data_IF_609622440741
#
_entry.id   IF_609622440741
#
_cell.length_a   1.000
_cell.length_b   1.000
_cell.length_c   1.000
_cell.angle_alpha   90.00
_cell.angle_beta   90.00
_cell.angle_gamma   90.00
#
_symmetry.space_group_name_H-M   'P 1'
#
loop_
_entity.id
_entity.type
_entity.pdbx_description
1 polymer ?
#
# COMPACT_ATOMS: atom_id res chain seq x y z
N UNK A 1 -12.84 20.41 -31.50
CA UNK A 1 -11.79 19.33 -31.64
C UNK A 1 -10.30 19.55 -30.56
N UNK A 2 -10.28 21.02 -30.23
CA UNK A 2 -8.80 20.30 -29.27
C UNK A 2 -9.17 19.59 -28.22
N UNK A 3 -9.95 19.60 -27.39
CA UNK A 3 -10.49 18.61 -26.37
C UNK A 3 -10.01 17.11 -26.49
N UNK A 4 -10.26 16.62 -27.84
CA UNK A 4 -9.99 15.03 -28.40
C UNK A 4 -8.56 14.88 -28.24
N UNK A 5 -7.65 16.35 -28.44
CA UNK A 5 -6.10 15.67 -28.93
C UNK A 5 -5.67 15.76 -27.65
N UNK A 6 -5.87 16.15 -26.91
CA UNK A 6 -5.41 16.22 -25.10
C UNK A 6 -6.35 15.34 -24.69
N UNK A 7 -7.34 14.51 -24.80
CA UNK A 7 -7.39 13.46 -24.36
C UNK A 7 -6.26 11.59 -24.59
N UNK A 8 -5.96 12.31 -25.89
CA UNK A 8 -5.23 11.06 -26.34
C UNK A 8 -4.12 10.66 -25.64
N UNK A 9 -3.03 12.06 -25.03
CA UNK A 9 -1.83 11.87 -24.16
C UNK A 9 -2.15 11.78 -22.95
N UNK A 10 -3.22 12.24 -22.28
CA UNK A 10 -3.89 11.98 -21.17
C UNK A 10 -4.13 10.61 -20.93
N UNK A 11 -5.12 9.54 -21.93
CA UNK A 11 -4.98 8.26 -21.59
C UNK A 11 -3.81 7.31 -21.62
N UNK A 12 -2.68 7.96 -22.57
CA UNK A 12 -1.82 7.20 -22.78
C UNK A 12 -0.71 7.35 -21.80
N UNK A 13 -0.86 8.59 -21.12
CA UNK A 13 0.35 8.77 -19.91
C UNK A 13 -0.25 7.87 -18.66
N UNK A 14 -1.66 7.85 -18.23
CA UNK A 14 -2.11 7.25 -17.24
C UNK A 14 -2.13 5.83 -17.51
N UNK A 15 -2.50 5.07 -18.50
CA UNK A 15 -2.31 4.17 -18.97
C UNK A 15 -0.58 3.68 -18.63
N UNK A 16 0.53 4.61 -19.10
CA UNK A 16 1.28 4.01 -18.77
C UNK A 16 2.36 3.96 -17.61
N UNK A 17 1.44 5.14 -16.64
CA UNK A 17 1.64 5.30 -15.29
C UNK A 17 0.92 3.67 -14.71
N UNK A 18 0.14 3.25 -15.01
CA UNK A 18 -0.63 1.76 -13.91
C UNK A 18 0.16 0.65 -15.00
N UNK A 19 0.87 0.76 -16.19
CA UNK A 19 2.29 -0.04 -16.90
C UNK A 19 3.32 -0.39 -15.97
N UNK A 20 3.85 0.82 -15.43
CA UNK A 20 4.90 1.29 -14.86
C UNK A 20 4.78 0.93 -13.29
N UNK A 21 3.33 1.33 -12.54
CA UNK A 21 3.16 0.66 -11.71
C UNK A 21 3.36 -0.98 -11.29
N UNK A 22 2.27 -1.46 -12.36
CA UNK A 22 2.04 -3.51 -12.49
C UNK A 22 3.37 -3.54 -12.67
N UNK A 23 4.46 -3.11 -13.31
CA UNK A 23 5.98 -3.63 -14.03
C UNK A 23 7.02 -3.82 -12.48
N UNK A 24 6.79 -2.39 -11.65
CA UNK A 24 7.39 -2.12 -10.36
C UNK A 24 6.82 -3.06 -8.99
N UNK A 25 5.37 -3.62 -9.32
CA UNK A 25 5.29 -4.53 -8.52
C UNK A 25 5.61 -6.22 -9.22
N UNK A 26 5.90 -6.14 -9.84
CA UNK A 26 5.76 -7.54 -10.14
C UNK A 26 7.94 -7.48 -10.10
N UNK A 27 8.58 -6.55 -10.33
CA UNK A 27 10.17 -6.32 -9.78
C UNK A 27 10.25 -6.21 -8.36
N UNK A 28 9.22 -6.02 -7.51
CA UNK A 28 9.75 -6.17 -5.92
C UNK A 28 8.85 -7.43 -6.01
N UNK A 29 8.06 -7.92 -5.88
CA UNK A 29 7.66 -9.38 -5.72
C UNK A 29 8.49 -10.19 -6.39
N UNK A 30 9.13 -10.16 -7.16
CA UNK A 30 10.19 -11.43 -7.20
C UNK A 30 11.37 -10.94 -6.64
N UNK A 31 11.59 -10.00 -5.99
CA UNK A 31 13.10 -9.73 -5.08
C UNK A 31 12.65 -10.56 -4.22
N UNK A 32 11.41 -10.06 -3.45
CA UNK A 32 11.22 -9.97 -2.13
C UNK A 32 10.64 -12.13 -1.83
N UNK A 33 10.10 -12.41 -2.65
CA UNK A 33 9.62 -13.90 -3.18
C UNK A 33 11.32 -14.88 -3.27
N UNK A 34 11.84 -14.62 -3.89
CA UNK A 34 13.20 -14.83 -4.14
C UNK A 34 14.10 -14.68 -2.48
N UNK A 35 14.10 -13.60 -1.95
CA UNK A 35 14.32 -13.52 -0.97
C UNK A 35 14.17 -14.57 -0.17
N UNK A 36 12.42 -14.26 0.02
CA UNK A 36 11.50 -15.30 1.37
C UNK A 36 12.10 -16.92 1.23
N UNK A 37 11.98 -17.30 -0.71
CA UNK A 37 12.35 -18.88 -0.24
C UNK A 37 14.14 -19.06 -0.24
N UNK A 38 14.55 -17.94 -0.79
CA UNK A 38 16.32 -18.19 -0.05
C UNK A 38 16.43 -18.52 1.50
N UNK A 39 15.77 -17.82 2.35
CA UNK A 39 15.28 -17.92 3.45
C UNK A 39 14.73 -18.76 4.31
N UNK A 40 13.94 -19.42 3.45
CA UNK A 40 13.54 -20.57 3.59
C UNK A 40 13.98 -21.92 3.70
N UNK A 41 14.86 -21.79 2.93
CA UNK A 41 15.48 -22.82 2.20
C UNK A 41 17.17 -23.51 2.81
N UNK A 42 16.96 -22.39 3.49
CA UNK A 42 18.48 -21.80 4.33
C UNK A 42 18.42 -22.62 5.79
N UNK A 43 19.28 -23.55 6.14
CA UNK A 43 19.46 -24.24 7.41
C UNK A 43 18.18 -25.17 7.44
N UNK A 44 17.66 -26.04 6.50
CA UNK A 44 16.26 -26.84 6.37
C UNK A 44 15.82 -25.77 7.33
N UNK A 45 15.44 -25.16 7.36
CA UNK A 45 14.30 -23.97 8.17
C UNK A 45 13.14 -23.96 7.61
N UNK A 46 12.92 -24.93 6.56
CA UNK A 46 11.50 -25.70 6.03
C UNK A 46 11.24 -26.41 7.12
N UNK A 47 12.13 -27.70 7.51
CA UNK A 47 11.67 -28.88 8.05
C UNK A 47 11.17 -28.18 9.98
N UNK A 48 12.41 -27.10 10.25
CA UNK A 48 12.18 -26.67 11.28
C UNK A 48 10.86 -26.30 11.40
N UNK A 49 10.21 -25.30 10.51
CA UNK A 49 8.68 -24.44 10.55
C UNK A 49 7.97 -25.12 10.42
N UNK A 50 7.46 -26.33 9.88
CA UNK A 50 7.00 -27.22 9.18
C UNK A 50 6.61 -28.14 10.03
N UNK A 51 7.84 -28.63 11.33
CA UNK A 51 7.40 -29.94 11.74
C UNK A 51 8.12 -29.62 13.33
N UNK A 52 8.88 -28.58 13.87
CA UNK A 52 9.06 -28.49 14.81
C UNK A 52 8.71 -26.97 15.80
N UNK A 53 8.04 -25.70 15.07
CA UNK A 53 7.58 -24.69 15.61
C UNK A 53 5.96 -24.44 14.77
N UNK A 54 4.92 -25.20 15.77
CA UNK A 54 3.63 -24.91 15.46
C UNK A 54 3.36 -23.43 15.86
N UNK A 55 3.81 -22.38 15.89
CA UNK A 55 3.30 -21.15 16.37
C UNK A 55 3.25 -20.34 14.52
N UNK A 56 3.88 -21.19 13.65
CA UNK A 56 3.57 -20.63 12.45
C UNK A 56 2.59 -21.78 11.47
N UNK A 57 1.42 -21.57 11.30
CA UNK A 57 0.69 -22.29 10.56
C UNK A 57 0.94 -22.07 9.38
N UNK A 58 0.57 -22.76 8.33
CA UNK A 58 0.61 -23.14 6.87
C UNK A 58 1.45 -21.96 6.33
N UNK A 59 3.02 -22.25 6.43
CA UNK A 59 4.08 -21.12 6.36
C UNK A 59 4.22 -21.19 4.79
N UNK A 60 4.15 -22.49 4.21
CA UNK A 60 4.05 -22.31 2.57
C UNK A 60 2.95 -21.70 2.01
N UNK A 61 1.71 -21.44 2.15
CA UNK A 61 0.43 -20.30 2.23
C UNK A 61 1.28 -19.02 2.49
N UNK A 62 1.75 -18.79 3.69
CA UNK A 62 2.37 -17.26 3.69
C UNK A 62 3.18 -16.87 2.58
N UNK A 63 4.17 -18.34 2.57
CA UNK A 63 5.14 -17.88 1.27
C UNK A 63 4.78 -17.50 0.17
N UNK A 64 3.67 -18.10 -0.43
CA UNK A 64 3.09 -18.06 -1.75
C UNK A 64 2.09 -16.76 -2.17
N UNK A 65 0.89 -17.12 -0.75
CA UNK A 65 -0.29 -16.43 -1.27
C UNK A 65 0.11 -14.78 -0.30
N UNK A 66 0.39 -15.15 0.77
CA UNK A 66 0.49 -13.35 1.53
C UNK A 66 1.81 -12.43 0.86
N UNK A 67 2.98 -12.98 0.57
CA UNK A 67 3.85 -12.20 -0.30
C UNK A 67 3.10 -12.19 -1.45
N UNK A 68 2.76 -12.55 -2.18
CA UNK A 68 1.93 -11.90 -3.75
C UNK A 68 0.88 -10.77 -3.24
N UNK A 69 -0.08 -10.88 -2.61
CA UNK A 69 -1.15 -9.53 -1.88
C UNK A 69 0.06 -8.53 -1.00
N UNK A 70 0.95 -8.75 -0.33
CA UNK A 70 1.78 -8.03 0.22
C UNK A 70 2.62 -6.71 -1.26
N UNK A 71 2.93 -7.41 -2.12
CA UNK A 71 3.76 -6.74 -2.87
C UNK A 71 3.26 -5.74 -3.60
N UNK A 72 1.89 -6.47 -4.09
CA UNK A 72 0.73 -6.15 -4.84
C UNK A 72 0.41 -4.86 -4.11
N UNK A 73 0.45 -4.92 -3.02
CA UNK A 73 -0.65 -3.91 -2.07
C UNK A 73 0.78 -2.80 -2.08
N UNK A 74 1.99 -2.67 -1.74
CA UNK A 74 2.97 -2.66 -1.59
C UNK A 74 3.40 -1.35 -2.86
N UNK A 75 3.40 -2.26 -4.48
CA UNK A 75 3.17 -1.37 -5.35
C UNK A 75 2.01 -0.16 -6.24
N UNK A 76 0.99 -0.33 -5.40
CA UNK A 76 -0.37 0.21 -5.53
C UNK A 76 -0.07 1.27 -4.42
N UNK A 77 0.74 0.79 -3.39
CA UNK A 77 0.57 2.56 -2.57
C UNK A 77 2.35 3.55 -3.17
N UNK A 78 2.89 2.77 -4.27
CA UNK A 78 3.73 3.22 -4.56
C UNK A 78 3.66 3.78 -5.78
N UNK A 79 2.60 3.61 -6.54
CA UNK A 79 1.93 4.78 -7.54
C UNK A 79 0.82 5.69 -6.97
N UNK A 80 0.41 4.84 -6.23
CA UNK A 80 -0.84 6.00 -5.50
C UNK A 80 0.07 7.30 -4.37
N UNK A 81 1.25 6.78 -4.26
CA UNK A 81 2.20 8.00 -3.45
C UNK A 81 3.06 8.62 -4.49
N UNK A 82 3.41 8.03 -5.47
CA UNK A 82 4.27 8.80 -6.72
C UNK A 82 3.53 10.02 -7.35
N UNK A 83 1.96 9.52 -8.14
CA UNK A 83 1.06 10.70 -8.72
C UNK A 83 1.10 11.74 -7.78
N UNK A 84 0.61 11.61 -6.52
CA UNK A 84 0.54 12.96 -5.91
C UNK A 84 1.63 13.61 -5.79
N UNK A 85 3.06 13.10 -5.27
CA UNK A 85 4.45 13.50 -5.19
C UNK A 85 4.76 14.24 -6.30
N UNK A 86 4.63 13.62 -7.66
CA UNK A 86 4.56 14.53 -9.19
C UNK A 86 3.86 15.81 -8.80
N UNK A 87 2.41 15.44 -8.98
CA UNK A 87 2.01 17.24 -9.30
C UNK A 87 2.15 17.81 -8.12
N UNK A 88 2.26 17.24 -7.00
CA UNK A 88 3.11 18.55 -5.98
C UNK A 88 4.30 19.35 -6.43
N UNK A 89 5.15 18.64 -6.71
CA UNK A 89 6.28 18.93 -7.62
C UNK A 89 5.92 19.76 -8.82
N UNK A 90 5.59 19.38 -9.61
CA UNK A 90 5.05 20.52 -10.90
C UNK A 90 3.56 21.41 -10.48
N UNK A 91 3.04 21.82 -9.40
CA UNK A 91 2.87 23.04 -8.87
C UNK A 91 4.05 23.85 -8.32
N UNK A 92 4.78 23.10 -7.74
CA UNK A 92 5.96 24.03 -7.02
C UNK A 92 6.45 24.81 -7.88
N UNK A 93 6.93 24.07 -9.08
CA UNK A 93 7.71 24.11 -10.08
C UNK A 93 7.18 25.66 -10.94
N UNK A 94 5.78 25.00 -11.31
CA UNK A 94 5.14 26.12 -11.94
C UNK A 94 4.68 27.55 -11.46
N UNK A 95 4.71 27.03 -9.89
CA UNK A 95 4.59 28.28 -9.15
C UNK A 95 5.47 29.24 -9.10
N UNK A 96 6.99 28.35 -9.20
CA UNK A 96 8.09 29.34 -8.94
C UNK A 96 8.37 29.55 -10.67
N UNK A 97 8.17 29.27 -11.49
CA UNK A 97 8.24 30.09 -12.91
C UNK A 97 7.06 31.17 -12.69
N UNK A 98 6.06 31.24 -12.73
CA UNK A 98 4.94 32.23 -12.57
C UNK A 98 5.35 33.10 -11.88
N UNK A 99 6.15 32.96 -10.75
CA UNK A 99 6.72 33.99 -9.55
C UNK A 99 8.11 34.80 -9.99
N UNK A 100 8.81 33.85 -11.32
CA UNK A 100 9.87 34.44 -11.99
C UNK A 100 9.42 35.83 -12.54
N UNK A 101 8.30 35.55 -13.69
CA UNK A 101 8.01 36.17 -14.67
C UNK A 101 7.10 36.72 -14.61
N UNK A 102 6.70 37.27 -13.47
CA UNK A 102 5.54 38.54 -12.97
C UNK A 102 6.04 39.81 -12.33
N UNK A 103 7.54 39.45 -12.04
CA UNK A 103 7.75 40.67 -11.40
C UNK A 103 7.48 41.06 -9.97
N UNK A 104 6.45 40.51 -9.40
CA UNK A 104 5.46 40.80 -8.33
C UNK A 104 6.62 39.75 -7.22
N UNK A 105 6.39 40.50 -5.56
CA UNK A 105 6.94 40.28 -4.88
C UNK A 105 7.16 39.03 -4.89
N UNK A 106 8.38 37.97 -5.07
CA UNK A 106 8.79 36.62 -4.59
C UNK A 106 8.12 35.69 -3.90
N UNK A 107 8.30 36.55 -2.25
CA UNK A 107 7.73 35.93 -1.20
C UNK A 107 6.21 35.92 -1.28
N UNK A 108 5.52 36.41 -1.50
CA UNK A 108 3.87 36.12 -1.01
C UNK A 108 2.87 35.31 -2.02
N UNK A 109 3.62 35.26 -3.09
CA UNK A 109 2.59 33.94 -3.53
C UNK A 109 3.16 32.55 -3.43
N UNK A 110 4.49 31.80 -3.24
CA UNK A 110 4.82 31.37 -2.39
C UNK A 110 4.50 30.98 -1.37
N UNK A 111 4.82 31.78 -0.61
CA UNK A 111 4.13 31.96 1.03
C UNK A 111 3.11 31.40 0.97
N UNK A 112 2.05 32.73 0.33
CA UNK A 112 0.47 31.99 0.79
C UNK A 112 0.82 30.20 0.64
N UNK A 113 0.80 29.85 -0.63
CA UNK A 113 0.30 28.59 -0.97
C UNK A 113 1.12 27.70 -0.37
N UNK A 114 2.44 27.90 0.36
CA UNK A 114 3.06 26.95 1.67
C UNK A 114 1.83 26.95 2.44
N UNK A 115 1.62 27.86 2.79
CA UNK A 115 0.58 28.19 4.22
C UNK A 115 -0.31 27.30 4.31
N UNK A 116 -1.07 27.58 3.04
CA UNK A 116 -2.30 26.93 2.70
C UNK A 116 -1.85 25.43 2.39
N UNK A 117 -0.86 24.99 1.69
CA UNK A 117 -0.80 23.36 1.57
C UNK A 117 0.09 22.51 3.32
N UNK A 118 0.56 23.34 3.67
CA UNK A 118 0.74 22.55 5.34
C UNK A 118 -0.29 23.09 6.20
N UNK A 119 -0.94 23.99 6.43
CA UNK A 119 -2.34 23.95 7.02
C UNK A 119 -3.79 23.14 6.60
N UNK A 120 -3.82 23.05 5.29
CA UNK A 120 -3.94 21.85 5.00
C UNK A 120 -3.84 20.29 5.03
N UNK A 121 -2.68 20.35 5.23
CA UNK A 121 -1.96 18.75 5.48
C UNK A 121 -1.55 18.28 6.84
N UNK A 122 -1.92 19.63 8.10
CA UNK A 122 -1.98 19.75 9.20
C UNK A 122 -3.65 19.03 9.58
N UNK A 123 -4.44 19.98 8.96
CA UNK A 123 -5.80 19.39 9.30
C UNK A 123 -5.91 18.41 8.51
N UNK A 124 -5.54 17.84 7.77
CA UNK A 124 -6.02 16.59 7.40
C UNK A 124 -5.43 15.38 8.08
N UNK A 125 -4.04 15.49 8.75
CA UNK A 125 -3.50 14.93 9.76
C UNK A 125 -4.23 14.77 11.07
N UNK A 126 -4.55 15.66 11.02
CA UNK A 126 -5.73 15.75 12.58
C UNK A 126 -7.10 15.18 12.59
N UNK A 127 -7.47 15.30 10.99
CA UNK A 127 -9.07 14.53 10.70
C UNK A 127 -8.80 13.02 10.49
N UNK A 128 -7.39 12.97 10.23
CA UNK A 128 -7.46 11.65 9.35
C UNK A 128 -7.19 10.58 10.87
N UNK A 129 -8.65 9.26 11.33
CA UNK A 129 -8.86 8.55 12.29
C UNK A 129 -7.17 8.27 11.80
N UNK A 130 -6.74 7.18 13.05
CA UNK A 130 -5.35 6.09 12.85
C UNK A 130 -5.82 5.32 12.27
N UNK A 131 -5.61 5.29 10.76
CA UNK A 131 -6.39 3.98 9.84
C UNK A 131 -5.15 3.15 10.63
N UNK A 132 -4.20 2.83 10.56
CA UNK A 132 -3.58 1.81 11.38
C UNK A 132 -3.82 0.90 12.76
N UNK A 133 -4.53 2.23 13.43
CA UNK A 133 -4.94 1.51 14.94
C UNK A 133 -6.30 0.58 14.50
N UNK A 134 -6.93 1.09 13.43
CA UNK A 134 -8.61 0.30 13.04
C UNK A 134 -8.63 -0.45 12.21
N UNK A 135 -7.22 -0.52 11.39
CA UNK A 135 -6.79 -1.71 10.74
C UNK A 135 -6.29 -2.59 11.43
N UNK A 136 -5.63 -2.52 12.62
CA UNK A 136 -5.04 -3.55 13.24
C UNK A 136 -5.95 -4.39 14.54
N UNK A 137 -7.13 -2.97 14.76
CA UNK A 137 -8.19 -3.55 15.66
C UNK A 137 -9.61 -4.73 14.74
N UNK A 138 -9.26 -3.92 13.80
CA UNK A 138 -9.96 -5.35 12.69
C UNK A 138 -9.67 -6.57 12.10
N UNK A 139 -8.07 -6.71 12.20
CA UNK A 139 -7.39 -7.73 11.64
C UNK A 139 -7.48 -8.47 13.21
N UNK A 140 -7.69 -7.71 14.47
CA UNK A 140 -7.47 -8.96 15.81
C UNK A 140 -9.22 -9.11 15.74
N UNK A 141 -9.90 -8.61 15.15
CA UNK A 141 -11.25 -9.26 15.53
C UNK A 141 -11.47 -10.20 14.52
N UNK A 142 -11.27 -10.65 13.01
CA UNK A 142 -11.07 -10.87 12.42
C UNK A 142 -10.11 -12.49 12.54
N UNK A 143 -9.19 -12.43 13.08
CA UNK A 143 -8.64 -13.23 13.65
C UNK A 143 -9.58 -13.87 14.80
N UNK A 144 -10.15 -13.25 15.57
CA UNK A 144 -10.44 -14.09 16.58
C UNK A 144 -12.04 -14.70 16.32
N UNK A 145 -12.44 -14.35 14.94
CA UNK A 145 -13.73 -14.83 14.79
C UNK A 145 -13.38 -16.23 13.65
N UNK A 146 -12.01 -16.27 13.39
CA UNK A 146 -11.65 -17.18 12.61
C UNK A 146 -11.18 -18.49 13.90
N UNK A 147 -10.43 -17.88 14.62
CA UNK A 147 -10.22 -18.54 16.11
C UNK A 147 -11.69 -19.29 16.63
N UNK A 148 -12.51 -18.75 16.84
CA UNK A 148 -13.86 -18.93 17.77
C UNK A 148 -14.47 -20.13 16.67
N UNK A 149 -14.53 -19.61 15.20
CA UNK A 149 -15.19 -20.42 14.27
C UNK A 149 -14.52 -22.18 14.02
N UNK A 150 -12.88 -22.10 13.68
CA UNK A 150 -12.28 -22.95 14.33
C UNK A 150 -12.46 -23.75 15.13
N UNK A 151 -12.71 -23.32 15.92
CA UNK A 151 -12.94 -24.45 18.17
C UNK A 151 -14.60 -25.05 17.48
N UNK A 152 -15.24 -24.06 16.82
CA UNK A 152 -16.71 -24.56 16.86
C UNK A 152 -16.99 -25.86 15.69
N UNK A 153 -16.26 -25.93 14.71
CA UNK A 153 -16.00 -26.55 13.92
C UNK A 153 -15.52 -28.14 14.62
N UNK A 154 -14.50 -28.19 15.35
CA UNK A 154 -13.36 -28.86 15.90
C UNK A 154 -14.72 -29.98 17.50
N UNK A 155 -15.13 -28.83 17.78
CA UNK A 155 -15.95 -29.51 19.09
C UNK A 155 -17.25 -29.40 18.33
N UNK A 156 -17.62 -29.75 17.05
CA UNK A 156 -19.43 -29.71 16.35
C UNK A 156 -19.91 -30.75 16.70
N UNK A 157 -19.16 -31.86 17.32
CA UNK A 157 -19.92 -33.11 18.10
C UNK A 157 -20.66 -32.78 19.12
N UNK A 158 -19.83 -32.55 20.00
CA UNK A 158 -20.38 -31.98 21.34
C UNK A 158 -21.40 -31.14 21.47
N UNK A 159 -21.46 -30.02 20.72
CA UNK A 159 -22.20 -29.11 20.41
C UNK A 159 -23.74 -29.83 20.18
N UNK A 160 -23.31 -30.45 19.25
CA UNK A 160 -24.48 -31.53 18.43
C UNK A 160 -25.32 -32.64 19.28
N UNK A 161 -24.66 -32.78 20.32
CA UNK A 161 -24.61 -33.73 21.40
C UNK A 161 -25.83 -33.35 22.63
N UNK A 162 -25.39 -31.87 22.89
CA UNK A 162 -26.09 -31.36 24.01
C UNK A 162 -26.70 -30.24 23.22
N UNK A 163 -26.95 -29.82 22.48
CA UNK A 163 -27.97 -28.70 21.53
C UNK A 163 -29.66 -29.25 21.30
#
# INVERSE_FOLDING_TARGET
MQWFGIAVPATFINSMIRYLESRLALAFRTRLVNHAYELYFKNQTYYKVANLDARIENADHRLTEDVSVFTQSVAHLYSSLTKPCFDLLLIVLTLASYSSKMKGNIFIGPGIATVVICFTGQLLRLLSPRFGALAGEEARMKANLRHVHSRLIAHAEEVAFYG
#
